data_IF_154663028983
#
_entry.id   IF_154663028983
#
_cell.length_a   1.000
_cell.length_b   1.000
_cell.length_c   1.000
_cell.angle_alpha   90.00
_cell.angle_beta   90.00
_cell.angle_gamma   90.00
#
_symmetry.space_group_name_H-M   'P 1'
#
loop_
_entity.id
_entity.type
_entity.pdbx_description
1 polymer ?
#
# COMPACT_ATOMS: atom_id res chain seq x y z
N UNK A 1 -8.66 18.57 15.02
CA UNK A 1 -8.89 18.09 16.53
C UNK A 1 -7.95 17.44 16.96
N UNK A 2 -7.56 18.36 17.98
CA UNK A 2 -6.33 17.36 18.96
C UNK A 2 -6.72 16.43 19.73
N UNK A 3 -5.36 15.57 19.81
CA UNK A 3 -5.76 14.24 20.69
C UNK A 3 -5.86 14.59 22.16
N UNK A 4 -6.64 13.86 22.62
CA UNK A 4 -7.08 14.51 24.36
C UNK A 4 -5.97 13.83 25.29
N UNK A 5 -5.27 13.26 24.63
CA UNK A 5 -3.69 13.00 25.50
C UNK A 5 -2.46 14.21 25.39
N UNK A 6 -2.97 14.62 24.31
CA UNK A 6 -1.76 16.35 24.25
C UNK A 6 -2.36 17.44 25.39
N UNK A 7 -3.85 17.37 25.36
CA UNK A 7 -4.43 18.28 26.34
C UNK A 7 -4.30 17.39 27.80
N UNK A 8 -3.92 16.40 27.80
CA UNK A 8 -3.51 16.24 29.47
C UNK A 8 -2.40 17.03 29.72
N UNK A 9 -1.68 17.21 29.19
CA UNK A 9 -0.30 18.40 29.48
C UNK A 9 -0.63 19.41 29.61
N UNK A 10 -1.55 20.40 28.75
CA UNK A 10 -1.91 21.52 28.62
C UNK A 10 -3.11 22.05 29.69
N UNK A 11 -2.60 22.57 30.71
CA UNK A 11 -4.21 23.25 31.43
C UNK A 11 -5.14 24.20 30.18
N UNK A 12 -6.04 23.52 30.59
CA UNK A 12 -7.48 23.83 29.24
C UNK A 12 -7.90 25.73 29.24
N UNK A 13 -6.87 25.82 30.79
CA UNK A 13 -7.24 27.41 30.91
C UNK A 13 -6.37 27.96 29.48
N UNK A 14 -4.96 27.83 29.57
CA UNK A 14 -4.13 28.26 28.37
C UNK A 14 -4.38 28.27 27.08
N UNK A 15 -5.60 27.43 26.83
CA UNK A 15 -6.07 27.02 25.37
C UNK A 15 -7.31 28.49 25.22
N UNK A 16 -7.77 29.10 26.42
CA UNK A 16 -8.89 30.26 26.10
C UNK A 16 -7.75 31.25 26.36
N UNK A 17 -6.58 31.70 27.06
CA UNK A 17 -6.04 32.63 26.80
C UNK A 17 -5.39 33.02 25.79
N UNK A 18 -4.52 31.60 25.48
CA UNK A 18 -3.80 32.16 23.82
C UNK A 18 -4.16 32.70 22.85
N UNK A 19 -3.75 33.37 22.21
CA UNK A 19 -4.42 34.02 20.46
C UNK A 19 -4.03 32.57 19.94
N UNK A 20 -2.81 32.15 19.98
CA UNK A 20 -2.21 31.28 18.69
C UNK A 20 -1.41 29.89 19.45
N UNK A 21 -2.10 29.20 19.20
CA UNK A 21 -1.26 27.63 20.00
C UNK A 21 -0.61 26.78 18.56
N UNK A 22 0.54 26.58 19.01
CA UNK A 22 1.19 25.86 18.09
C UNK A 22 1.88 23.88 18.82
N UNK A 23 1.43 22.97 18.20
CA UNK A 23 1.87 21.98 18.79
C UNK A 23 2.75 21.04 17.89
N UNK A 24 4.09 21.00 19.04
CA UNK A 24 5.00 19.96 17.65
C UNK A 24 5.74 19.33 18.83
N UNK A 25 6.22 18.73 18.52
CA UNK A 25 5.71 17.62 17.02
C UNK A 25 4.31 17.02 16.79
N UNK A 26 3.59 17.30 16.19
CA UNK A 26 2.59 16.60 16.35
C UNK A 26 2.42 15.28 15.62
N UNK A 27 3.10 14.35 16.05
CA UNK A 27 3.07 13.18 16.15
C UNK A 27 2.25 12.03 16.59
N UNK A 28 1.46 12.37 17.55
CA UNK A 28 0.90 12.26 18.62
C UNK A 28 -0.69 11.06 17.49
N UNK A 29 -0.90 10.20 17.27
CA UNK A 29 -2.16 9.43 17.22
C UNK A 29 -3.03 9.64 17.52
N UNK A 30 -4.03 10.24 17.32
CA UNK A 30 -5.35 10.52 17.77
C UNK A 30 -6.17 9.05 18.24
N UNK A 31 -6.53 8.44 19.57
CA UNK A 31 -6.88 7.41 19.69
C UNK A 31 -7.64 6.73 18.61
N UNK A 32 -7.88 5.22 18.56
CA UNK A 32 -8.81 4.75 17.66
C UNK A 32 -10.19 4.70 18.70
N UNK A 33 -10.14 4.95 19.64
CA UNK A 33 -11.34 4.87 20.38
C UNK A 33 -11.52 6.26 21.51
N UNK A 34 -12.32 7.20 20.20
CA UNK A 34 -13.09 8.27 20.55
C UNK A 34 -14.36 8.34 20.00
N UNK A 35 -15.54 8.75 21.02
CA UNK A 35 -16.19 8.98 20.80
C UNK A 35 -17.43 9.24 20.04
N UNK A 36 -18.06 7.99 19.21
CA UNK A 36 -18.86 8.18 18.53
C UNK A 36 -19.11 9.53 17.28
N UNK A 37 -19.68 10.45 17.74
CA UNK A 37 -19.43 11.67 17.02
C UNK A 37 -18.34 12.17 16.69
N UNK A 38 -17.61 11.76 17.07
CA UNK A 38 -15.87 12.19 17.19
C UNK A 38 -15.45 11.59 15.27
N UNK A 39 -16.07 10.02 15.77
CA UNK A 39 -15.92 8.93 14.52
C UNK A 39 -16.37 9.99 13.38
N UNK A 40 -17.76 9.64 13.44
CA UNK A 40 -18.01 9.97 12.28
C UNK A 40 -17.65 11.52 11.20
N UNK A 41 -17.37 12.57 12.29
CA UNK A 41 -16.79 13.39 11.78
C UNK A 41 -15.07 13.44 11.32
N UNK A 42 -14.29 12.47 11.89
CA UNK A 42 -13.24 12.10 11.21
C UNK A 42 -13.38 11.67 9.93
N UNK A 43 -14.66 10.32 10.11
CA UNK A 43 -14.74 9.56 8.93
C UNK A 43 -15.10 10.65 7.31
N UNK A 44 -16.06 11.92 8.10
CA UNK A 44 -16.62 12.90 6.54
C UNK A 44 -14.90 12.92 6.23
N UNK A 45 -14.07 13.64 7.16
CA UNK A 45 -13.14 14.20 6.89
C UNK A 45 -12.23 13.99 6.21
N UNK A 46 -11.87 12.52 6.37
CA UNK A 46 -11.24 11.74 5.16
C UNK A 46 -11.73 11.51 4.40
N UNK A 47 -12.85 11.24 3.76
CA UNK A 47 -13.51 10.45 2.83
C UNK A 47 -14.09 11.18 2.15
N UNK A 48 -14.36 12.60 2.87
CA UNK A 48 -15.79 13.44 1.79
C UNK A 48 -14.79 14.83 1.41
N UNK A 49 -14.35 14.83 2.43
CA UNK A 49 -13.82 16.63 2.80
C UNK A 49 -12.62 16.72 2.02
N UNK A 50 -11.46 15.83 2.80
CA UNK A 50 -10.14 15.98 1.85
C UNK A 50 -9.92 15.08 0.52
N UNK A 51 -9.52 16.31 0.03
CA UNK A 51 -9.97 16.05 -1.50
C UNK A 51 -8.41 16.58 -2.16
N UNK A 52 -7.61 15.60 -2.74
CA UNK A 52 -6.30 16.33 -3.93
C UNK A 52 -7.00 17.26 -4.68
N UNK A 53 -5.86 18.27 -4.83
CA UNK A 53 -6.27 19.41 -5.65
C UNK A 53 -6.42 19.56 -6.93
N UNK A 54 -6.77 20.17 -7.60
CA UNK A 54 -7.17 20.12 -8.69
C UNK A 54 -5.96 19.44 -9.77
N UNK A 55 -4.78 20.17 -9.81
CA UNK A 55 -3.52 19.56 -10.97
C UNK A 55 -3.33 17.95 -10.91
N UNK A 56 -3.67 17.43 -8.98
CA UNK A 56 -3.31 16.07 -9.03
C UNK A 56 -4.34 15.15 -9.13
N UNK A 57 -5.97 16.03 -9.28
CA UNK A 57 -7.17 14.99 -9.16
C UNK A 57 -7.45 15.18 -10.95
N UNK A 58 -7.07 16.04 -11.66
CA UNK A 58 -6.98 16.28 -12.99
C UNK A 58 -6.30 15.27 -13.95
N UNK A 59 -4.89 14.91 -13.49
CA UNK A 59 -3.74 13.91 -13.85
C UNK A 59 -3.86 12.62 -13.71
N UNK A 60 -4.62 12.35 -12.12
CA UNK A 60 -4.43 11.28 -11.63
C UNK A 60 -5.96 10.48 -12.43
N UNK A 61 -7.31 11.00 -12.72
CA UNK A 61 -8.18 11.01 -13.52
C UNK A 61 -7.77 10.38 -14.90
N UNK A 62 -7.16 11.28 -15.86
CA UNK A 62 -6.66 11.17 -16.57
C UNK A 62 -5.47 9.72 -16.74
N UNK A 63 -4.33 9.66 -16.31
CA UNK A 63 -4.06 8.57 -15.86
C UNK A 63 -4.95 7.23 -15.34
N UNK A 64 -6.06 6.99 -15.11
CA UNK A 64 -7.17 6.32 -14.43
C UNK A 64 -7.71 5.91 -15.85
N UNK A 65 -8.26 6.91 -17.04
CA UNK A 65 -8.66 6.79 -18.15
C UNK A 65 -8.03 5.80 -19.01
N UNK A 66 -6.57 6.23 -18.96
CA UNK A 66 -5.07 5.52 -19.95
C UNK A 66 -5.06 4.61 -19.86
N UNK A 67 -5.26 4.06 -18.50
CA UNK A 67 -4.90 2.56 -18.15
C UNK A 67 -6.38 1.81 -18.01
N UNK A 68 -7.33 2.21 -18.32
CA UNK A 68 -8.73 1.33 -18.60
C UNK A 68 -8.72 1.68 -20.12
N UNK A 69 -8.58 2.23 -20.86
CA UNK A 69 -7.68 1.95 -22.33
C UNK A 69 -6.90 1.12 -22.65
N UNK A 70 -6.10 0.64 -21.78
CA UNK A 70 -4.96 -0.20 -21.93
C UNK A 70 -4.76 -1.38 -21.69
N UNK A 71 -6.56 -0.99 -20.90
CA UNK A 71 -7.06 -2.86 -20.51
C UNK A 71 -7.89 -2.84 -21.05
N UNK A 72 -8.24 -3.05 -22.52
CA UNK A 72 -9.88 -3.59 -22.95
C UNK A 72 -10.26 -4.60 -22.80
N UNK A 73 -9.08 -5.73 -22.97
CA UNK A 73 -9.17 -7.18 -22.86
C UNK A 73 -9.59 -7.64 -21.59
N UNK A 74 -9.50 -6.53 -20.65
CA UNK A 74 -9.99 -6.92 -19.22
C UNK A 74 -11.41 -5.78 -19.00
N UNK A 75 -11.86 -5.21 -20.18
CA UNK A 75 -13.29 -4.50 -19.86
C UNK A 75 -13.11 -2.83 -18.96
N UNK A 76 -11.71 -2.21 -18.93
CA UNK A 76 -11.17 -1.20 -17.95
C UNK A 76 -10.29 -1.87 -16.76
N UNK A 77 -10.57 -3.41 -16.85
CA UNK A 77 -9.99 -3.53 -15.29
C UNK A 77 -8.42 -4.09 -14.90
N UNK A 78 -7.82 -3.40 -14.36
CA UNK A 78 -6.31 -3.90 -13.76
C UNK A 78 -6.14 -3.92 -12.74
N UNK A 79 -4.73 -4.92 -11.97
CA UNK A 79 -4.34 -4.68 -11.23
C UNK A 79 -3.46 -3.87 -10.65
N UNK A 80 -4.02 -3.04 -9.62
CA UNK A 80 -2.48 -2.42 -9.02
C UNK A 80 -1.38 -2.74 -8.20
N UNK A 81 -0.50 -2.35 -8.52
CA UNK A 81 0.67 -3.44 -7.17
C UNK A 81 1.64 -1.87 -6.78
N UNK A 82 1.35 -1.84 -5.26
CA UNK A 82 2.14 -0.93 -4.67
C UNK A 82 3.92 -1.51 -4.12
N UNK A 83 4.52 -1.27 -4.75
CA UNK A 83 5.94 -1.65 -4.60
C UNK A 83 6.97 -1.00 -4.20
N UNK A 84 7.43 -1.31 -2.26
CA UNK A 84 8.41 -0.55 -1.94
C UNK A 84 9.88 -1.32 -1.39
N UNK A 85 10.54 -1.40 -2.95
CA UNK A 85 11.63 -1.77 -3.44
C UNK A 85 13.04 -0.27 -3.75
N UNK A 86 12.34 0.42 -3.05
CA UNK A 86 13.17 1.87 -3.12
C UNK A 86 14.50 1.68 -2.60
N UNK A 87 15.93 2.32 -2.68
CA UNK A 87 17.03 2.19 -2.24
C UNK A 87 16.73 2.41 -0.58
N UNK A 88 16.11 3.41 -0.50
CA UNK A 88 16.14 3.49 1.16
C UNK A 88 15.68 2.39 2.45
N UNK A 89 14.09 1.77 1.41
CA UNK A 89 13.57 0.31 2.07
C UNK A 89 14.41 -0.56 1.94
N UNK A 90 15.46 -0.48 0.87
CA UNK A 90 16.09 -1.63 0.78
C UNK A 90 17.39 -1.86 2.13
N UNK A 91 18.13 -0.68 1.88
CA UNK A 91 19.17 -0.17 2.91
C UNK A 91 18.69 -0.08 4.84
N UNK A 92 17.53 0.09 4.81
CA UNK A 92 16.77 0.56 6.18
C UNK A 92 16.54 -1.08 6.27
N UNK A 93 15.73 -1.71 5.95
CA UNK A 93 15.66 -3.56 5.66
C UNK A 93 16.40 -4.39 6.34
N UNK A 94 18.10 -3.99 6.14
CA UNK A 94 19.39 -4.94 6.50
C UNK A 94 19.04 -6.28 6.66
N UNK A 95 18.44 -6.38 5.22
CA UNK A 95 18.47 -7.72 4.24
C UNK A 95 19.52 -7.95 2.99
N UNK A 96 19.77 -8.79 2.59
CA UNK A 96 20.58 -9.10 1.89
C UNK A 96 19.64 -9.66 0.56
N UNK A 97 20.22 -9.28 -0.68
CA UNK A 97 19.89 -9.77 -1.79
C UNK A 97 21.18 -10.54 -2.70
N UNK A 98 20.58 -10.35 -4.08
CA UNK A 98 21.44 -11.11 -4.67
C UNK A 98 22.55 -10.21 -5.64
N UNK A 99 22.53 -8.82 -4.88
CA UNK A 99 23.60 -7.87 -5.47
C UNK A 99 24.89 -8.38 -4.70
N UNK A 100 25.11 -9.11 -4.31
CA UNK A 100 26.57 -9.74 -3.88
C UNK A 100 27.44 -8.18 -2.40
N UNK A 101 28.55 -8.71 -2.59
CA UNK A 101 29.45 -7.47 -2.04
C UNK A 101 29.30 -6.14 -2.62
N UNK A 102 28.88 -5.66 -4.06
CA UNK A 102 28.69 -4.18 -4.33
C UNK A 102 27.43 -4.30 -3.66
N UNK A 103 26.19 -4.56 -3.40
CA UNK A 103 24.96 -4.10 -3.09
C UNK A 103 25.20 -4.22 -1.56
N UNK A 104 25.91 -4.76 -0.84
CA UNK A 104 26.07 -4.43 0.85
C UNK A 104 27.09 -3.24 0.89
N UNK A 105 27.95 -3.02 -0.05
CA UNK A 105 28.88 -2.18 0.45
C UNK A 105 27.83 -0.56 0.20
N UNK A 106 26.99 -0.27 -0.82
CA UNK A 106 26.36 0.47 -1.03
C UNK A 106 25.10 0.75 -0.50
N UNK A 107 24.35 -0.41 0.38
CA UNK A 107 23.55 -0.31 1.32
C UNK A 107 24.07 0.32 2.75
N UNK A 108 25.29 0.07 2.99
CA UNK A 108 25.87 0.35 4.09
C UNK A 108 26.06 1.85 4.01
N UNK A 109 26.69 2.31 2.47
CA UNK A 109 27.00 3.82 2.57
C UNK A 109 25.77 4.48 2.97
N UNK A 110 24.50 3.63 2.01
CA UNK A 110 23.42 4.61 2.02
C UNK A 110 22.33 4.44 3.78
N UNK A 111 22.97 3.79 4.76
CA UNK A 111 22.76 3.68 5.93
C UNK A 111 23.54 4.95 6.56
N UNK A 112 24.61 4.80 6.34
CA UNK A 112 25.40 5.82 6.91
C UNK A 112 24.58 7.15 6.65
N UNK A 113 24.64 7.31 5.39
CA UNK A 113 23.86 9.30 4.94
C UNK A 113 22.81 9.09 5.58
N UNK A 114 21.73 8.48 5.46
CA UNK A 114 20.33 8.17 5.68
C UNK A 114 20.18 8.36 7.21
N UNK A 115 20.86 7.99 8.31
CA UNK A 115 20.38 7.45 9.38
C UNK A 115 22.09 7.32 10.59
N UNK A 116 23.17 8.06 9.32
CA UNK A 116 24.21 7.96 10.79
C UNK A 116 24.25 7.60 11.99
N UNK A 117 24.97 6.17 11.62
CA UNK A 117 25.61 5.49 12.81
C UNK A 117 24.25 4.53 13.69
N UNK A 118 22.87 4.92 13.07
CA UNK A 118 22.19 4.22 13.56
C UNK A 118 22.17 2.22 13.88
N UNK A 119 23.05 1.53 12.72
CA UNK A 119 23.01 0.68 12.26
C UNK A 119 24.35 0.22 12.58
N UNK A 120 25.36 0.80 13.26
CA UNK A 120 26.52 0.73 13.64
C UNK A 120 26.99 0.88 14.97
N UNK A 121 25.67 1.14 15.77
CA UNK A 121 25.82 1.56 17.47
C UNK A 121 26.43 -0.08 18.02
N UNK A 122 26.78 0.38 19.13
CA UNK A 122 27.74 -0.91 20.12
C UNK A 122 26.58 -1.81 20.39
N UNK A 123 26.51 -3.18 20.36
CA UNK A 123 25.47 -4.00 20.90
C UNK A 123 24.78 -4.38 19.74
N UNK A 124 24.54 -3.56 18.74
CA UNK A 124 22.99 -3.56 17.64
C UNK A 124 24.13 -4.77 16.37
N UNK A 125 23.20 -6.24 16.67
CA UNK A 125 23.59 -6.95 16.28
C UNK A 125 22.30 -7.36 14.75
N UNK A 126 22.88 -7.43 13.80
CA UNK A 126 21.81 -7.32 12.01
C UNK A 126 21.91 -9.05 12.00
N UNK A 127 21.23 -9.53 11.76
CA UNK A 127 20.80 -10.92 11.54
C UNK A 127 19.63 -11.10 10.58
N UNK A 128 20.63 -10.86 8.79
CA UNK A 128 19.59 -10.27 7.20
C UNK A 128 18.51 -11.86 7.43
N UNK A 129 18.96 -12.86 7.56
CA UNK A 129 17.94 -14.56 7.46
C UNK A 129 16.95 -14.05 8.61
N UNK A 130 17.02 -13.66 9.77
CA UNK A 130 15.94 -13.41 10.55
C UNK A 130 15.19 -12.32 10.25
N UNK A 131 15.90 -11.37 9.82
CA UNK A 131 14.53 -10.30 8.91
C UNK A 131 13.78 -10.76 7.83
N UNK A 132 14.41 -11.77 7.37
CA UNK A 132 13.67 -12.34 6.20
C UNK A 132 12.53 -13.18 6.75
N UNK A 133 13.13 -13.83 7.89
CA UNK A 133 11.93 -14.98 8.13
C UNK A 133 10.92 -14.46 8.87
N UNK A 134 10.91 -13.09 9.63
CA UNK A 134 10.11 -12.48 10.15
C UNK A 134 9.26 -11.86 9.38
N UNK A 135 9.82 -11.56 7.65
CA UNK A 135 8.97 -10.68 6.87
C UNK A 135 9.02 -9.76 6.79
N UNK A 136 10.14 -9.05 7.24
CA UNK A 136 10.51 -7.92 7.52
C UNK A 136 11.56 -6.85 6.18
N UNK A 137 11.58 -7.72 5.36
CA UNK A 137 12.55 -7.71 3.96
C UNK A 137 10.85 -6.83 3.02
N UNK A 138 11.74 -5.65 2.04
CA UNK A 138 10.53 -5.60 1.06
C UNK A 138 11.05 -6.85 -0.20
N UNK A 139 9.63 -6.87 -0.57
CA UNK A 139 9.93 -8.27 -1.91
C UNK A 139 10.31 -7.54 -3.03
N UNK A 140 11.28 -8.42 -3.68
CA UNK A 140 11.79 -7.97 -5.44
C UNK A 140 10.80 -8.34 -6.09
N UNK A 141 11.22 -7.19 -7.16
CA UNK A 141 9.83 -7.32 -8.40
C UNK A 141 9.84 -8.82 -8.98
N UNK A 142 11.12 -9.76 -8.49
CA UNK A 142 11.38 -10.89 -9.25
C UNK A 142 10.33 -11.47 -8.34
N UNK A 143 10.17 -11.56 -7.16
CA UNK A 143 9.65 -12.34 -6.06
C UNK A 143 8.14 -11.90 -6.17
N UNK A 144 7.34 -10.46 -6.64
CA UNK A 144 6.14 -9.71 -6.74
C UNK A 144 5.55 -10.80 -8.05
N UNK A 145 6.59 -10.86 -8.93
CA UNK A 145 6.33 -11.85 -10.31
C UNK A 145 5.67 -12.78 -10.27
N UNK A 146 6.68 -13.46 -9.56
CA UNK A 146 6.52 -15.04 -9.40
C UNK A 146 4.57 -15.42 -8.20
N UNK A 147 5.11 -14.25 -6.86
CA UNK A 147 3.55 -14.14 -6.69
C UNK A 147 2.64 -14.25 -7.15
N UNK A 148 2.44 -12.85 -7.96
CA UNK A 148 1.25 -12.55 -9.03
C UNK A 148 1.38 -13.85 -9.72
N UNK A 149 2.33 -14.40 -10.19
CA UNK A 149 1.68 -15.57 -11.50
C UNK A 149 0.95 -17.04 -10.70
N UNK A 150 1.84 -17.33 -9.14
CA UNK A 150 1.40 -18.20 -8.69
C UNK A 150 -0.13 -17.84 -8.17
N UNK A 151 -0.49 -16.69 -7.95
CA UNK A 151 -1.69 -16.58 -7.43
C UNK A 151 -2.98 -16.21 -8.80
N UNK A 152 -2.82 -16.73 -10.01
CA UNK A 152 -3.85 -16.60 -11.41
C UNK A 152 -3.37 -15.72 -12.08
N UNK A 153 -2.79 -14.81 -11.81
CA UNK A 153 -2.32 -13.50 -13.07
C UNK A 153 -1.65 -13.83 -13.79
N UNK A 154 -1.72 -13.65 -15.02
CA UNK A 154 -0.94 -13.84 -16.10
C UNK A 154 -0.34 -12.70 -17.58
N UNK A 155 0.15 -12.86 -17.91
CA UNK A 155 1.02 -12.24 -19.23
C UNK A 155 -0.29 -11.06 -20.08
N UNK A 156 -1.05 -11.69 -20.00
CA UNK A 156 -2.44 -10.38 -20.64
C UNK A 156 -2.93 -9.84 -19.27
N UNK A 157 -2.61 -9.79 -17.91
CA UNK A 157 -2.99 -9.00 -17.04
C UNK A 157 -2.64 -7.77 -17.19
N UNK A 158 -3.79 -6.51 -17.14
CA UNK A 158 -2.52 -5.49 -17.06
C UNK A 158 -2.47 -5.02 -15.52
N UNK A 159 -1.39 -4.21 -15.42
CA UNK A 159 -0.96 -4.32 -14.15
C UNK A 159 -0.08 -2.49 -14.38
N UNK A 160 -0.64 -1.60 -12.83
CA UNK A 160 -0.30 -0.17 -12.45
C UNK A 160 0.80 -0.54 -11.90
N UNK A 161 1.98 0.22 -11.74
CA UNK A 161 3.28 -0.34 -10.79
C UNK A 161 2.94 1.05 -10.23
N UNK A 162 2.60 1.23 -8.40
CA UNK A 162 3.11 1.82 -8.30
C UNK A 162 4.34 1.99 -7.05
N UNK A 163 5.19 2.81 -7.58
CA UNK A 163 6.38 2.81 -6.65
C UNK A 163 7.07 4.12 -6.76
N UNK A 164 8.30 4.84 -6.20
CA UNK A 164 9.05 5.66 -6.19
C UNK A 164 10.49 4.67 -6.98
N UNK A 165 11.87 5.10 -6.67
CA UNK A 165 12.99 4.94 -8.27
C UNK A 165 13.33 3.24 -7.15
N UNK A 166 12.96 2.51 -8.36
CA UNK A 166 13.01 1.58 -7.51
C UNK A 166 14.89 1.09 -7.60
N UNK A 167 15.34 0.60 -6.65
CA UNK A 167 16.79 0.16 -6.53
C UNK A 167 17.25 -0.42 -7.32
N UNK A 168 18.32 -0.17 -8.18
CA UNK A 168 18.73 -0.76 -9.47
C UNK A 168 18.28 -1.46 -10.69
N UNK A 169 16.77 -0.28 -11.10
CA UNK A 169 15.73 -0.84 -11.55
C UNK A 169 16.12 -1.71 -13.22
N UNK A 170 17.20 -1.22 -13.60
CA UNK A 170 17.77 -1.73 -14.76
C UNK A 170 17.64 -3.17 -14.94
N UNK A 171 18.18 -3.82 -13.64
CA UNK A 171 18.58 -5.06 -13.18
C UNK A 171 17.39 -5.80 -12.65
N UNK A 172 16.64 -5.17 -11.62
CA UNK A 172 15.79 -5.73 -10.95
C UNK A 172 14.08 -5.87 -11.44
N UNK A 173 14.43 -4.33 -12.21
CA UNK A 173 12.42 -4.97 -13.38
C UNK A 173 12.25 -5.79 -14.01
N UNK A 174 13.49 -6.77 -14.66
CA UNK A 174 13.37 -7.49 -16.00
C UNK A 174 12.46 -8.35 -15.65
N UNK A 175 12.61 -9.54 -14.80
CA UNK A 175 11.69 -10.21 -14.68
C UNK A 175 10.34 -10.31 -14.42
N UNK A 176 10.12 -8.90 -13.58
CA UNK A 176 8.58 -9.08 -13.55
C UNK A 176 8.22 -7.96 -15.03
N UNK A 177 8.93 -7.29 -16.00
CA UNK A 177 8.15 -6.90 -17.26
C UNK A 177 8.23 -8.60 -18.24
N UNK A 178 9.50 -9.26 -17.91
CA UNK A 178 8.96 -10.50 -18.79
C UNK A 178 7.66 -11.10 -18.05
N UNK A 179 7.69 -11.26 -17.05
CA UNK A 179 6.24 -12.12 -16.79
C UNK A 179 4.69 -10.77 -16.82
N UNK A 180 4.72 -9.76 -16.60
CA UNK A 180 3.50 -8.94 -17.00
C UNK A 180 4.39 -7.88 -18.07
N UNK A 181 3.71 -7.79 -19.45
CA UNK A 181 4.37 -7.14 -20.73
C UNK A 181 3.36 -5.80 -20.57
N UNK A 182 2.23 -6.15 -20.10
CA UNK A 182 1.12 -5.14 -19.73
C UNK A 182 1.15 -3.92 -18.64
N UNK A 183 2.61 -4.05 -17.76
CA UNK A 183 2.63 -3.21 -17.29
C UNK A 183 2.57 -1.75 -17.15
N UNK A 184 3.05 -1.22 -16.72
CA UNK A 184 2.56 0.51 -16.70
C UNK A 184 2.98 0.89 -15.64
N UNK A 185 3.84 2.17 -16.08
CA UNK A 185 3.61 3.37 -14.50
C UNK A 185 3.29 4.47 -14.76
N UNK A 186 3.16 5.76 -13.98
CA UNK A 186 2.77 6.91 -13.98
C UNK A 186 3.79 7.35 -15.28
N UNK A 187 4.88 7.18 -14.87
CA UNK A 187 5.91 7.50 -16.32
C UNK A 187 5.54 6.50 -17.55
N UNK A 188 5.22 5.99 -17.55
CA UNK A 188 4.87 5.28 -18.93
C UNK A 188 2.85 5.83 -19.52
N UNK A 189 2.33 6.13 -18.61
CA UNK A 189 1.11 6.91 -18.70
C UNK A 189 0.69 8.26 -18.78
N UNK A 190 1.99 8.98 -18.36
CA UNK A 190 1.64 10.68 -18.33
C UNK A 190 3.01 10.65 -19.49
N UNK A 191 3.11 12.33 -19.75
CA UNK A 191 4.62 12.72 -20.79
C UNK A 191 5.09 13.45 -19.56
N UNK A 192 6.38 13.47 -19.97
CA UNK A 192 7.28 14.10 -19.04
C UNK A 192 7.13 15.50 -18.47
N UNK A 193 6.21 16.27 -19.49
CA UNK A 193 5.33 17.79 -18.93
C UNK A 193 4.43 17.84 -18.01
N UNK A 194 3.75 16.49 -18.44
CA UNK A 194 2.21 16.12 -17.57
C UNK A 194 2.68 15.88 -16.25
N UNK A 195 4.01 15.57 -16.12
CA UNK A 195 4.94 14.92 -14.74
C UNK A 195 5.34 16.13 -14.24
N UNK A 196 6.18 16.97 -14.70
CA UNK A 196 7.24 17.93 -14.38
C UNK A 196 6.47 18.85 -12.75
N UNK A 197 5.11 19.55 -12.82
CA UNK A 197 4.42 20.15 -11.28
C UNK A 197 5.27 19.17 -10.34
N UNK A 198 5.16 17.92 -10.64
CA UNK A 198 4.94 17.13 -9.49
C UNK A 198 5.94 16.32 -9.19
N UNK A 199 7.11 16.24 -10.23
CA UNK A 199 7.97 15.14 -9.98
C UNK A 199 9.05 16.12 -8.26
N UNK A 200 9.33 16.64 -8.04
CA UNK A 200 10.19 17.57 -7.16
C UNK A 200 9.60 17.27 -5.60
N UNK A 201 8.25 16.84 -5.92
CA UNK A 201 7.64 16.42 -4.50
C UNK A 201 7.16 14.93 -4.05
N UNK A 202 7.94 13.96 -3.71
CA UNK A 202 7.37 12.88 -3.19
C UNK A 202 6.01 12.70 -3.14
N UNK A 203 5.40 13.26 -2.16
CA UNK A 203 4.01 13.14 -1.76
C UNK A 203 3.10 13.29 -2.67
N UNK A 204 3.22 14.58 -3.87
CA UNK A 204 2.62 14.28 -4.95
C UNK A 204 2.53 13.59 -6.56
N UNK A 205 3.92 13.04 -6.60
CA UNK A 205 3.82 11.85 -7.06
C UNK A 205 3.17 10.35 -6.23
N UNK A 206 3.31 10.54 -5.27
CA UNK A 206 2.56 9.28 -4.31
C UNK A 206 1.46 9.69 -4.77
N UNK A 207 0.44 11.06 -4.37
CA UNK A 207 -1.03 11.31 -5.03
C UNK A 207 -1.52 10.97 -5.63
N UNK A 208 -0.53 11.16 -7.09
CA UNK A 208 -1.24 10.51 -8.38
C UNK A 208 -1.47 8.71 -8.30
N UNK A 209 0.13 8.10 -8.06
CA UNK A 209 -0.23 6.65 -7.70
C UNK A 209 -1.58 6.69 -7.16
N UNK A 210 -1.96 6.82 -6.03
CA UNK A 210 -2.84 6.79 -5.07
C UNK A 210 -4.16 6.51 -6.12
N UNK A 211 -4.29 7.98 -6.82
CA UNK A 211 -5.45 7.93 -7.26
C UNK A 211 -5.68 6.64 -8.21
N UNK A 212 -4.45 6.54 -9.19
CA UNK A 212 -4.97 5.11 -10.14
C UNK A 212 -4.75 3.63 -9.45
N UNK A 213 -4.12 3.85 -8.30
CA UNK A 213 -4.46 2.75 -7.30
C UNK A 213 -6.06 2.06 -6.66
N UNK A 214 -6.41 3.51 -6.47
CA UNK A 214 -7.93 3.87 -5.77
C UNK A 214 -8.62 3.15 -6.72
N UNK A 215 -8.63 3.13 -8.05
CA UNK A 215 -9.13 3.18 -9.32
C UNK A 215 -9.45 1.66 -10.04
N UNK A 216 -8.07 0.50 -9.16
CA UNK A 216 -7.92 -0.46 -9.78
C UNK A 216 -9.06 -1.67 -9.17
N UNK A 217 -9.00 -2.70 -10.15
CA UNK A 217 -10.08 -3.62 -9.67
C UNK A 217 -9.65 -4.65 -8.60
N UNK A 218 -8.15 -4.55 -8.32
CA UNK A 218 -7.36 -5.33 -7.34
C UNK A 218 -6.35 -4.60 -6.91
N UNK A 219 -6.31 -4.46 -5.98
CA UNK A 219 -4.70 -3.76 -4.96
C UNK A 219 -4.26 -4.74 -4.27
N UNK A 220 -3.41 -4.94 -4.58
CA UNK A 220 -1.70 -5.43 -4.19
C UNK A 220 -0.73 -4.46 -3.49
N UNK A 221 -0.54 -4.75 -2.05
CA UNK A 221 0.44 -4.12 -1.35
C UNK A 221 2.04 -5.21 -0.72
N UNK A 222 2.93 -4.69 -1.34
CA UNK A 222 3.97 -5.93 -0.78
C UNK A 222 4.72 -5.22 0.52
N UNK A 223 4.29 -3.90 1.34
CA UNK A 223 4.96 -3.44 2.30
C UNK A 223 3.83 -2.53 2.90
N UNK A 224 3.86 -2.52 4.04
CA UNK A 224 2.99 -1.66 4.82
C UNK A 224 3.30 0.04 5.03
N UNK A 225 2.66 1.01 5.47
CA UNK A 225 3.06 2.35 6.08
C UNK A 225 1.91 2.86 5.53
N UNK A 226 1.72 4.34 5.50
CA UNK A 226 0.88 5.68 5.70
C UNK A 226 -0.11 4.87 4.31
N UNK A 227 0.62 5.07 3.00
CA UNK A 227 0.10 4.90 1.42
C UNK A 227 -1.42 3.30 1.48
N UNK A 228 -0.98 2.55 1.34
CA UNK A 228 -1.44 1.47 0.90
C UNK A 228 -2.87 1.71 2.81
N UNK A 229 -2.39 2.01 4.06
CA UNK A 229 -3.30 1.99 5.18
C UNK A 229 -4.56 3.21 4.67
N UNK A 230 -3.92 4.30 4.34
CA UNK A 230 -5.40 4.91 3.77
C UNK A 230 -5.53 4.27 2.27
N UNK A 231 -5.29 3.84 1.76
CA UNK A 231 -6.21 3.71 0.33
C UNK A 231 -6.72 2.04 0.41
N UNK A 232 -6.42 1.37 1.62
CA UNK A 232 -7.47 0.23 1.70
C UNK A 232 -9.03 0.47 2.24
N UNK A 233 -8.63 1.55 3.18
CA UNK A 233 -10.07 2.09 3.70
C UNK A 233 -10.50 2.76 2.56
N UNK A 234 -10.40 3.79 1.89
CA UNK A 234 -10.64 4.84 0.91
C UNK A 234 -11.23 3.36 -0.10
N UNK A 235 -10.48 2.83 -0.74
CA UNK A 235 -11.30 1.53 -1.40
C UNK A 235 -12.47 1.26 -1.26
N UNK A 236 -12.48 0.89 0.14
CA UNK A 236 -13.32 -0.19 1.08
C UNK A 236 -14.63 0.90 1.14
N UNK A 237 -14.44 2.24 1.26
CA UNK A 237 -15.71 3.31 1.43
C UNK A 237 -16.04 3.55 -0.01
N UNK A 238 -15.92 3.63 -0.62
CA UNK A 238 -15.91 3.89 -2.14
C UNK A 238 -16.64 2.62 -2.99
N UNK A 239 -16.60 1.41 -2.68
CA UNK A 239 -16.93 0.37 -3.01
C UNK A 239 -17.96 -0.37 -1.86
N UNK A 240 -18.46 0.19 -0.98
CA UNK A 240 -19.76 -0.66 -0.50
C UNK A 240 -19.30 -1.42 1.05
N UNK A 241 -17.57 -1.00 1.84
CA UNK A 241 -17.21 -2.10 2.24
C UNK A 241 -16.19 -2.77 2.05
N UNK A 242 -16.33 -3.67 0.81
CA UNK A 242 -15.43 -4.61 0.57
C UNK A 242 -14.65 -4.18 -1.33
N UNK A 243 -13.27 -4.15 -1.13
CA UNK A 243 -12.41 -4.46 -2.31
C UNK A 243 -11.57 -5.15 -2.43
N UNK A 244 -11.21 -5.77 -3.32
CA UNK A 244 -10.16 -6.75 -3.65
C UNK A 244 -8.77 -6.18 -2.87
N UNK A 245 -8.16 -6.78 -2.24
CA UNK A 245 -6.84 -6.37 -1.81
C UNK A 245 -5.92 -7.89 -1.22
N UNK A 246 -4.67 -7.48 -1.90
CA UNK A 246 -3.95 -8.45 -1.50
C UNK A 246 -3.08 -8.39 -0.83
N UNK A 247 -3.11 -8.34 0.41
CA UNK A 247 -1.69 -8.32 1.20
C UNK A 247 -0.91 -9.84 2.09
N UNK A 248 0.09 -9.93 1.06
CA UNK A 248 0.78 -11.17 1.21
C UNK A 248 1.09 -11.48 2.35
N UNK A 249 1.10 -12.70 3.09
CA UNK A 249 2.04 -13.13 4.56
C UNK A 249 3.59 -13.27 4.04
N UNK A 250 4.30 -12.25 4.08
CA UNK A 250 6.25 -12.33 3.60
C UNK A 250 6.55 -13.30 4.63
N UNK A 251 6.58 -13.96 5.82
CA UNK A 251 7.19 -14.87 6.18
C UNK A 251 6.62 -16.26 6.12
N UNK A 252 5.07 -16.13 5.09
CA UNK A 252 4.78 -17.69 4.47
C UNK A 252 5.66 -17.40 3.13
N UNK A 253 5.59 -16.35 2.67
CA UNK A 253 6.60 -16.08 1.43
C UNK A 253 8.51 -16.61 0.96
N UNK A 254 8.77 -16.11 2.51
CA UNK A 254 10.11 -16.84 2.81
C UNK A 254 10.24 -17.70 2.73
N UNK A 255 9.10 -18.80 3.39
CA UNK A 255 9.46 -20.19 3.02
C UNK A 255 8.89 -21.20 1.88
N UNK A 256 8.30 -20.64 1.30
CA UNK A 256 7.76 -20.42 -0.15
C UNK A 256 8.98 -20.41 -1.13
N UNK A 257 9.52 -19.40 -1.29
CA UNK A 257 10.56 -19.22 -1.62
C UNK A 257 11.78 -19.96 -1.16
N UNK A 258 12.32 -20.34 -0.37
CA UNK A 258 13.57 -20.66 0.41
C UNK A 258 13.69 -22.69 -0.36
N UNK A 259 12.24 -22.66 -0.55
CA UNK A 259 11.59 -24.17 -0.85
C UNK A 259 11.57 -24.47 -1.95
N UNK A 260 13.03 -24.67 -2.36
CA UNK A 260 13.24 -25.05 -4.05
C UNK A 260 12.90 -26.59 -4.57
N UNK A 261 12.62 -27.36 -3.41
CA UNK A 261 11.63 -29.06 -3.97
C UNK A 261 10.25 -29.03 -4.12
N UNK A 262 9.60 -27.67 -4.21
CA UNK A 262 8.14 -27.43 -4.29
C UNK A 262 7.89 -27.16 -5.89
N UNK A 263 7.31 -28.52 -6.11
CA UNK A 263 6.91 -28.32 -7.58
C UNK A 263 5.42 -27.15 -7.84
N UNK A 264 5.60 -26.41 -9.00
CA UNK A 264 4.51 -25.59 -9.64
C UNK A 264 3.04 -26.08 -8.65
N UNK A 265 2.54 -26.94 -8.82
CA UNK A 265 1.34 -27.37 -8.16
C UNK A 265 1.35 -27.09 -6.89
N UNK A 266 2.31 -27.09 -5.98
CA UNK A 266 2.31 -26.75 -4.71
C UNK A 266 2.77 -25.70 -4.61
N UNK A 267 3.50 -24.44 -5.16
CA UNK A 267 3.50 -22.83 -5.55
C UNK A 267 2.38 -22.28 -5.22
N UNK A 268 1.20 -22.33 -6.48
CA UNK A 268 0.03 -21.90 -7.29
C UNK A 268 -0.73 -22.39 -5.60
N UNK A 269 -0.85 -23.48 -5.52
CA UNK A 269 -1.94 -23.96 -4.48
C UNK A 269 -1.98 -23.00 -2.76
N UNK A 270 -0.61 -22.54 -2.56
CA UNK A 270 -0.37 -21.80 -1.57
C UNK A 270 -0.26 -20.51 -1.83
N UNK A 271 0.01 -20.05 -3.14
CA UNK A 271 -0.21 -18.62 -3.57
C UNK A 271 -1.69 -18.18 -3.59
N UNK A 272 -2.78 -19.25 -4.03
CA UNK A 272 -4.28 -18.85 -3.83
C UNK A 272 -4.41 -19.23 -2.41
N UNK A 273 -4.27 -19.89 -1.57
CA UNK A 273 -4.91 -19.82 -0.26
C UNK A 273 -4.26 -18.77 0.26
N UNK A 274 -3.20 -17.59 -0.15
CA UNK A 274 -2.59 -16.31 0.62
C UNK A 274 -3.81 -15.22 0.02
N UNK A 275 -4.03 -15.35 -1.46
CA UNK A 275 -4.34 -14.80 -1.98
C UNK A 275 -6.04 -14.56 -1.16
N UNK A 276 -6.82 -15.56 -1.49
CA UNK A 276 -7.79 -16.00 -0.75
C UNK A 276 -8.52 -15.10 0.86
N UNK A 277 -6.85 -15.90 1.49
CA UNK A 277 -7.25 -15.24 2.75
C UNK A 277 -6.60 -13.41 3.22
N UNK A 278 -6.12 -12.74 1.71
CA UNK A 278 -5.92 -11.35 1.39
C UNK A 278 -7.11 -11.10 1.91
N UNK A 279 -7.83 -11.09 0.82
CA UNK A 279 -9.35 -10.80 0.45
C UNK A 279 -10.47 -10.88 1.22
N UNK A 280 -10.82 -11.80 2.05
CA UNK A 280 -11.46 -12.42 3.25
C UNK A 280 -11.13 -10.95 4.43
N UNK A 281 -10.09 -10.92 4.40
CA UNK A 281 -9.76 -9.14 5.30
C UNK A 281 -10.07 -8.16 4.60
N UNK A 282 -10.37 -7.88 3.08
CA UNK A 282 -10.85 -6.89 2.77
C UNK A 282 -12.42 -6.92 3.32
N UNK A 283 -13.22 -7.53 3.61
CA UNK A 283 -14.62 -7.57 4.13
C UNK A 283 -14.50 -7.23 5.46
N UNK A 284 -13.35 -7.68 6.23
CA UNK A 284 -13.98 -7.25 8.21
C UNK A 284 -14.35 -6.04 8.62
N UNK A 285 -15.14 -6.17 9.45
CA UNK A 285 -15.35 -5.08 10.20
C UNK A 285 -14.27 -4.59 11.62
N UNK A 286 -14.10 -2.82 11.46
CA UNK A 286 -13.44 -2.96 12.70
C UNK A 286 -13.52 -3.42 13.97
N UNK A 287 -12.16 -3.37 14.56
CA UNK A 287 -12.38 -3.97 15.86
C UNK A 287 -11.91 -2.64 16.56
N UNK A 288 -11.80 -3.17 18.09
CA UNK A 288 -11.38 -1.83 18.69
C UNK A 288 -10.38 -0.86 18.62
N UNK A 289 -9.08 -1.96 18.19
CA UNK A 289 -8.04 -1.04 18.50
C UNK A 289 -7.45 -1.19 16.40
N UNK A 290 -8.89 -1.30 16.14
CA UNK A 290 -8.01 -1.57 14.55
C UNK A 290 -8.16 0.55 13.89
N UNK A 291 -7.93 0.91 13.33
CA UNK A 291 -8.04 2.18 12.40
C UNK A 291 -9.17 2.31 11.57
N UNK A 292 -10.18 2.78 12.12
CA UNK A 292 -11.75 3.69 10.95
C UNK A 292 -10.67 3.94 9.71
N UNK A 293 -9.57 4.82 9.47
CA UNK A 293 -8.63 4.30 8.12
C UNK A 293 -8.79 3.17 6.86
N UNK A 294 -8.73 2.47 7.62
CA UNK A 294 -8.76 1.46 7.60
C UNK A 294 -9.03 -0.17 7.05
N UNK A 295 -10.06 0.19 7.82
CA UNK A 295 -11.64 -0.33 8.47
C UNK A 295 -12.45 1.08 8.63
N UNK A 296 -13.21 1.23 7.63
CA UNK A 296 -14.25 2.39 7.95
C UNK A 296 -15.46 2.22 8.38
N UNK A 297 -15.97 0.47 8.41
CA UNK A 297 -16.87 -0.31 8.55
C UNK A 297 -16.65 -0.74 10.07
N UNK A 298 -18.02 0.15 11.01
CA UNK A 298 -19.37 0.32 10.51
C UNK A 298 -19.73 1.30 10.82
N UNK A 299 -18.32 2.47 11.41
CA UNK A 299 -17.87 3.64 12.09
C UNK A 299 -18.65 4.75 10.78
N UNK A 300 -17.77 4.94 9.86
CA UNK A 300 -17.46 5.57 8.83
C UNK A 300 -19.22 5.05 7.86
N UNK A 301 -19.38 4.09 7.69
CA UNK A 301 -20.42 3.75 6.79
C UNK A 301 -20.82 1.88 6.91
N UNK A 302 -22.21 2.01 6.27
CA UNK A 302 -22.92 0.79 6.75
C UNK A 302 -21.87 -0.38 6.30
N UNK A 303 -22.42 -1.66 6.76
CA UNK A 303 -22.04 -2.83 5.84
C UNK A 303 -23.41 -2.62 4.96
N UNK A 304 -23.22 -2.86 3.82
CA UNK A 304 -24.26 -3.48 3.32
C UNK A 304 -23.84 -5.16 2.74
N UNK A 305 -24.63 -5.68 3.80
CA UNK A 305 -24.87 -7.22 3.63
C UNK A 305 -25.39 -7.40 1.97
N UNK A 306 -24.75 -8.28 1.29
CA UNK A 306 -25.34 -8.58 -0.10
C UNK A 306 -26.75 -9.94 0.62
N UNK A 307 -27.72 -9.07 0.53
CA UNK A 307 -29.22 -10.07 0.97
C UNK A 307 -29.20 -10.96 -0.54
N UNK A 308 -28.59 -12.63 -0.34
CA UNK A 308 -28.91 -13.22 -1.60
C UNK A 308 -30.31 -12.91 -1.99
N UNK A 309 -30.69 -11.95 -2.98
CA UNK A 309 -31.76 -11.65 -4.13
C UNK A 309 -31.90 -12.37 -4.53
N UNK A 310 -32.01 -14.07 -4.09
CA UNK A 310 -32.19 -15.30 -4.76
C UNK A 310 -33.82 -15.73 -3.64
N UNK A 311 -34.64 -15.50 -4.19
CA UNK A 311 -36.25 -15.76 -3.53
C UNK A 311 -37.03 -15.07 -4.31
N UNK A 312 -37.78 -16.33 -5.60
CA UNK A 312 -39.08 -16.13 -5.64
C UNK A 312 -39.66 -15.00 -6.13
N UNK A 313 -39.84 -14.43 -7.45
CA UNK A 313 -41.43 -14.05 -7.74
C UNK A 313 -41.88 -14.64 -8.17
N UNK A 314 -42.55 -15.92 -7.33
CA UNK A 314 -43.85 -16.45 -7.84
C UNK A 314 -45.03 -15.63 -7.36
N UNK A 315 -45.60 -15.34 -8.31
CA UNK A 315 -47.23 -15.43 -8.87
C UNK A 315 -48.21 -14.75 -8.02
N UNK A 316 -48.68 -14.13 -7.89
CA UNK A 316 -50.26 -14.65 -8.46
C UNK A 316 -50.67 -13.85 -9.69
#
# INVERSE_FOLDING_TARGET
>A
MVSHQVLQGYNTSMLLEEKFIRISPFANRLSFDAPPAVQRLRCLANYEALRFSNPIASLGESLVSRMKERSTSSNGKYVAVHLRYEEDMVAFSCCVYDGGKQEKDDMDAARERGWKGKFTRPGRKIQPGLLRTNGKCPLTPLEVGLMLRGMGFDNTTSIYLASGKIYNSEKNMIPLLEMFPLLQTKETLATAEELAPFKNYSSRMAAIDYMVCLHSEVFVTTQGGNFPHFLMGHRRYLYGGHSKTIRPDKRKLAVIFDNLNAGWKSFKRSMLNMRSHSDSKGIMLKRINDSIYTYPCPDCMCHVRKTENNQTSSVP
#
